data_IF_342875717395
#
_entry.id   IF_342875717395
#
_cell.length_a   1.000
_cell.length_b   1.000
_cell.length_c   1.000
_cell.angle_alpha   90.00
_cell.angle_beta   90.00
_cell.angle_gamma   90.00
#
_symmetry.space_group_name_H-M   'P 1'
#
loop_
_entity.id
_entity.type
_entity.pdbx_description
1 polymer ?
#
# COMPACT_ATOMS: atom_id res chain seq x y z
N UNK A 1 9.58 -23.54 -71.53
CA UNK A 1 10.31 -21.80 -70.79
C UNK A 1 11.55 -21.56 -71.11
N UNK A 2 12.35 -20.10 -71.56
CA UNK A 2 13.60 -19.71 -71.75
C UNK A 2 14.26 -19.20 -70.16
N UNK A 3 15.48 -19.90 -70.06
CA UNK A 3 16.14 -19.25 -69.01
C UNK A 3 16.17 -17.53 -68.91
N UNK A 4 16.17 -16.93 -69.37
CA UNK A 4 15.15 -15.47 -69.51
C UNK A 4 13.73 -15.34 -68.73
N UNK A 5 13.26 -16.70 -68.98
CA UNK A 5 11.73 -16.51 -68.23
C UNK A 5 11.94 -17.34 -66.34
N UNK A 6 12.52 -18.12 -66.49
CA UNK A 6 12.87 -18.38 -65.59
C UNK A 6 13.71 -17.51 -64.32
N UNK A 7 14.65 -16.74 -65.12
CA UNK A 7 15.43 -15.69 -64.11
C UNK A 7 14.12 -14.15 -63.44
N UNK A 8 13.14 -14.06 -64.67
CA UNK A 8 12.71 -13.36 -64.15
C UNK A 8 11.24 -13.18 -63.08
N UNK A 9 11.28 -14.90 -63.25
CA UNK A 9 10.02 -15.36 -62.37
C UNK A 9 10.52 -15.19 -61.09
N UNK A 10 12.06 -16.22 -60.98
CA UNK A 10 12.62 -16.09 -59.34
C UNK A 10 12.99 -14.60 -58.82
N UNK A 11 13.07 -13.40 -59.92
CA UNK A 11 13.38 -11.99 -58.89
C UNK A 11 11.98 -11.40 -58.51
N UNK A 12 11.19 -11.66 -59.73
CA UNK A 12 9.25 -11.08 -58.83
C UNK A 12 9.27 -11.84 -58.16
N UNK A 13 9.42 -13.32 -57.65
CA UNK A 13 8.94 -14.07 -56.63
C UNK A 13 9.86 -13.30 -55.36
N UNK A 14 11.12 -13.11 -55.36
CA UNK A 14 12.23 -12.28 -54.13
C UNK A 14 11.22 -10.80 -54.09
N UNK A 15 11.17 -10.36 -54.82
CA UNK A 15 10.48 -9.12 -54.94
C UNK A 15 9.17 -8.53 -53.87
N UNK A 16 8.01 -9.88 -54.49
CA UNK A 16 6.64 -10.09 -53.61
C UNK A 16 7.43 -10.95 -52.16
N UNK A 17 8.18 -11.21 -51.85
CA UNK A 17 8.70 -11.82 -50.63
C UNK A 17 8.99 -10.78 -49.68
N UNK A 18 9.66 -9.66 -50.59
CA UNK A 18 10.32 -8.61 -49.68
C UNK A 18 9.25 -7.79 -49.44
N UNK A 19 8.09 -7.22 -50.30
CA UNK A 19 7.50 -6.13 -50.09
C UNK A 19 6.66 -7.25 -49.38
N UNK A 20 6.28 -8.28 -48.97
CA UNK A 20 4.80 -8.96 -47.83
C UNK A 20 5.62 -8.79 -46.90
N UNK A 21 7.01 -8.99 -46.23
CA UNK A 21 7.64 -9.10 -44.90
C UNK A 21 7.54 -7.21 -45.18
N UNK A 22 7.63 -6.82 -45.48
CA UNK A 22 7.72 -4.81 -45.42
C UNK A 22 6.03 -4.79 -45.00
N UNK A 23 4.99 -4.91 -45.81
CA UNK A 23 3.37 -4.92 -45.31
C UNK A 23 3.04 -5.29 -44.23
N UNK A 24 3.54 -6.40 -43.46
CA UNK A 24 3.50 -7.33 -42.37
C UNK A 24 4.33 -5.97 -41.04
N UNK A 25 5.52 -5.78 -41.40
CA UNK A 25 5.65 -4.56 -40.68
C UNK A 25 4.85 -3.49 -40.40
N UNK A 26 4.08 -3.03 -41.18
CA UNK A 26 3.64 -2.08 -41.03
C UNK A 26 2.06 -2.44 -40.40
N UNK A 27 1.33 -3.70 -40.53
CA UNK A 27 0.84 -3.67 -39.97
C UNK A 27 1.27 -4.45 -37.80
N UNK A 28 2.76 -4.72 -38.35
CA UNK A 28 2.79 -4.73 -36.56
C UNK A 28 2.84 -3.53 -35.95
N UNK A 29 3.02 -2.47 -36.47
CA UNK A 29 3.45 -1.11 -36.29
C UNK A 29 1.89 -0.44 -35.78
N UNK A 30 0.97 -1.02 -36.67
CA UNK A 30 -0.32 -0.22 -36.30
C UNK A 30 -0.67 -0.90 -34.88
N UNK A 31 -0.68 -2.09 -34.80
CA UNK A 31 -0.70 -3.12 -33.82
C UNK A 31 -0.14 -2.29 -32.25
N UNK A 32 1.13 -2.31 -32.51
CA UNK A 32 2.11 -1.51 -31.29
C UNK A 32 2.31 -0.05 -30.83
N UNK A 33 1.50 0.18 -31.99
CA UNK A 33 0.91 2.55 -31.52
C UNK A 33 -0.41 2.54 -31.36
N UNK A 34 -0.24 2.76 -30.05
CA UNK A 34 -1.94 2.96 -29.94
C UNK A 34 -2.87 4.10 -30.70
N UNK A 35 -2.09 4.86 -30.64
CA UNK A 35 -2.59 6.40 -31.84
C UNK A 35 -2.81 5.52 -33.38
N UNK A 36 -2.27 4.51 -33.64
CA UNK A 36 -2.78 4.21 -34.78
C UNK A 36 -4.05 2.76 -34.56
N UNK A 37 -3.82 2.41 -33.18
CA UNK A 37 -5.69 1.44 -33.30
C UNK A 37 -6.39 2.03 -32.88
N UNK A 38 -6.77 3.85 -32.42
CA UNK A 38 -7.45 4.44 -32.37
C UNK A 38 -8.49 4.66 -33.17
N UNK A 39 -8.05 5.20 -34.96
CA UNK A 39 -8.33 5.01 -35.46
C UNK A 39 -8.91 4.22 -36.36
N UNK A 40 -9.13 2.81 -35.79
CA UNK A 40 -9.88 1.87 -36.86
C UNK A 40 -10.99 1.83 -36.62
N UNK A 41 -11.73 1.63 -35.17
CA UNK A 41 -13.02 1.43 -34.86
C UNK A 41 -14.01 2.00 -34.95
N UNK A 42 -14.05 2.49 -36.45
CA UNK A 42 -15.12 3.45 -36.88
C UNK A 42 -15.66 3.21 -38.49
N UNK A 43 -14.29 3.52 -39.35
CA UNK A 43 -14.54 3.51 -40.48
C UNK A 43 -13.42 2.77 -41.30
N UNK A 44 -13.85 1.81 -42.38
CA UNK A 44 -12.39 1.25 -43.10
C UNK A 44 -11.72 1.72 -44.07
N UNK A 45 -10.75 2.75 -43.40
CA UNK A 45 -10.14 3.86 -43.89
C UNK A 45 -8.63 3.32 -43.76
N UNK A 46 -7.77 2.31 -44.79
CA UNK A 46 -6.11 1.95 -43.66
C UNK A 46 -5.51 3.04 -43.78
N UNK A 47 -5.01 3.35 -42.61
CA UNK A 47 -4.12 4.55 -42.24
C UNK A 47 -2.67 4.71 -43.64
N UNK A 48 -2.13 5.78 -43.48
CA UNK A 48 -1.32 5.79 -44.57
C UNK A 48 -0.11 4.92 -44.29
N UNK A 49 0.45 4.69 -45.37
CA UNK A 49 2.06 4.38 -44.73
C UNK A 49 2.99 5.11 -44.28
N UNK A 50 2.73 6.33 -44.65
CA UNK A 50 3.51 7.89 -43.96
C UNK A 50 2.88 8.37 -42.79
N UNK A 51 1.55 7.94 -42.40
CA UNK A 51 0.93 7.95 -41.06
C UNK A 51 1.33 7.26 -40.49
N UNK A 52 1.46 6.09 -40.18
CA UNK A 52 1.93 5.11 -39.62
C UNK A 52 3.59 5.30 -39.13
N UNK A 53 4.38 5.31 -40.07
CA UNK A 53 5.68 5.66 -40.05
C UNK A 53 5.54 6.84 -39.00
N UNK A 54 4.92 7.70 -39.16
CA UNK A 54 5.12 8.82 -38.14
C UNK A 54 5.08 9.21 -37.15
N UNK A 55 3.22 8.79 -36.75
CA UNK A 55 3.09 7.85 -35.19
C UNK A 55 3.99 6.87 -35.15
N UNK A 56 4.69 6.48 -35.70
CA UNK A 56 5.61 5.36 -34.83
C UNK A 56 6.98 6.14 -34.32
N UNK A 57 7.00 6.83 -35.17
CA UNK A 57 8.42 8.16 -34.93
C UNK A 57 7.80 8.83 -33.12
N UNK A 58 7.01 9.34 -33.28
CA UNK A 58 6.15 10.33 -32.17
C UNK A 58 5.83 9.32 -31.22
N UNK A 59 5.42 8.08 -31.44
CA UNK A 59 5.35 7.06 -29.82
C UNK A 59 6.84 6.61 -29.46
N UNK A 60 8.00 6.52 -30.12
CA UNK A 60 9.26 6.10 -30.22
C UNK A 60 9.56 7.32 -29.41
N UNK A 61 9.59 8.36 -29.67
CA UNK A 61 10.08 9.55 -28.77
C UNK A 61 9.02 9.83 -27.58
N UNK A 62 7.85 9.59 -26.98
CA UNK A 62 7.18 9.67 -26.30
C UNK A 62 7.72 8.33 -25.18
N UNK A 63 8.08 7.26 -25.87
CA UNK A 63 8.49 6.07 -24.71
C UNK A 63 9.87 6.55 -24.27
N UNK A 64 10.61 6.87 -25.01
CA UNK A 64 11.70 7.24 -24.56
C UNK A 64 12.01 8.65 -23.71
N UNK A 65 11.11 9.32 -23.65
CA UNK A 65 10.60 10.52 -22.82
C UNK A 65 10.44 10.04 -21.44
N UNK A 66 9.58 9.34 -21.44
CA UNK A 66 8.14 8.29 -20.29
C UNK A 66 9.71 7.48 -19.31
N UNK A 67 10.64 6.66 -20.21
CA UNK A 67 11.36 5.87 -19.66
C UNK A 67 12.63 6.74 -18.89
N UNK A 68 13.06 8.11 -19.73
CA UNK A 68 14.16 8.74 -18.80
C UNK A 68 13.33 9.35 -17.85
N UNK A 69 12.00 9.79 -18.03
CA UNK A 69 11.45 10.04 -16.09
C UNK A 69 10.93 9.05 -15.16
N UNK A 70 10.94 7.78 -15.47
CA UNK A 70 10.75 7.12 -14.97
C UNK A 70 12.42 5.99 -14.23
N UNK A 71 13.31 6.67 -14.96
CA UNK A 71 14.24 6.40 -14.32
C UNK A 71 15.18 7.46 -13.65
N UNK A 72 14.83 8.62 -13.51
CA UNK A 72 14.55 9.65 -12.88
C UNK A 72 13.67 9.18 -11.42
N UNK A 73 12.88 9.19 -11.95
CA UNK A 73 11.53 9.29 -10.19
C UNK A 73 12.42 7.50 -9.18
N UNK A 74 13.12 6.71 -10.00
CA UNK A 74 13.83 5.76 -9.61
C UNK A 74 14.84 5.89 -8.50
N UNK A 75 15.59 6.98 -9.61
CA UNK A 75 16.79 7.67 -8.65
C UNK A 75 16.59 7.95 -7.46
N UNK A 76 15.37 9.35 -7.69
CA UNK A 76 15.16 10.02 -6.86
C UNK A 76 14.39 8.93 -5.75
N UNK A 77 13.54 8.58 -5.63
CA UNK A 77 12.99 7.26 -4.62
C UNK A 77 13.71 6.54 -3.73
N UNK A 78 15.39 6.31 -4.64
CA UNK A 78 16.30 5.07 -4.27
C UNK A 78 17.06 6.44 -2.80
N UNK A 79 17.32 7.54 -3.36
CA UNK A 79 17.86 8.72 -2.44
C UNK A 79 16.91 8.79 -1.01
N UNK A 80 15.71 8.40 -1.65
CA UNK A 80 14.41 9.21 -0.43
C UNK A 80 15.32 7.68 0.70
N UNK A 81 14.45 6.85 0.27
CA UNK A 81 14.91 5.56 0.47
C UNK A 81 16.22 5.27 1.82
N UNK A 82 17.33 6.07 1.29
CA UNK A 82 18.39 5.91 1.86
C UNK A 82 18.54 7.04 2.59
N UNK A 83 17.94 8.30 2.74
CA UNK A 83 17.67 9.07 4.03
C UNK A 83 17.11 8.84 4.99
N UNK A 84 15.48 8.12 4.93
CA UNK A 84 15.06 7.30 6.01
C UNK A 84 15.43 6.49 6.84
N UNK A 85 16.95 5.63 6.03
CA UNK A 85 17.13 4.75 6.40
C UNK A 85 18.59 5.15 7.50
N UNK A 86 18.88 6.11 7.03
CA UNK A 86 19.80 7.26 7.86
C UNK A 86 19.21 7.63 8.87
N UNK A 87 18.23 8.29 8.96
CA UNK A 87 17.38 8.56 10.41
C UNK A 87 16.90 7.85 11.11
N UNK A 88 16.22 6.51 10.22
CA UNK A 88 15.91 5.70 11.49
C UNK A 88 17.18 5.15 12.45
N UNK A 89 18.28 4.93 11.61
CA UNK A 89 19.27 4.54 12.43
C UNK A 89 19.97 5.34 13.35
N UNK A 90 19.76 6.67 12.78
CA UNK A 90 20.04 7.90 13.81
C UNK A 90 18.76 7.56 15.15
N UNK A 91 17.86 7.65 14.80
CA UNK A 91 16.45 7.50 16.28
C UNK A 91 16.81 6.18 16.88
N UNK A 92 17.03 5.29 16.31
CA UNK A 92 17.59 3.44 17.18
C UNK A 92 18.78 4.04 18.32
N UNK A 93 20.09 4.72 17.87
CA UNK A 93 21.00 5.41 18.36
C UNK A 93 20.31 6.16 19.34
N UNK A 94 19.74 7.15 19.14
CA UNK A 94 19.44 7.82 20.21
C UNK A 94 18.66 7.29 21.44
N UNK A 95 17.49 6.38 21.14
CA UNK A 95 16.73 5.21 21.82
C UNK A 95 17.95 4.75 22.50
N UNK A 96 18.74 3.72 21.99
CA UNK A 96 19.54 2.89 22.38
C UNK A 96 20.15 3.53 23.64
N UNK A 97 20.78 4.69 23.45
CA UNK A 97 21.63 5.88 24.59
C UNK A 97 21.04 6.18 25.47
N UNK A 98 20.02 6.43 25.58
CA UNK A 98 18.61 6.84 26.17
C UNK A 98 18.62 5.12 26.98
N UNK A 99 18.24 4.19 26.59
CA UNK A 99 18.04 2.95 27.36
C UNK A 99 19.51 2.88 27.78
N UNK A 100 20.48 3.35 27.24
CA UNK A 100 21.88 2.59 28.05
C UNK A 100 22.07 3.64 29.20
N UNK A 101 21.94 4.79 29.94
CA UNK A 101 21.53 5.49 30.63
C UNK A 101 21.59 4.78 32.04
N UNK A 102 22.62 4.21 33.02
CA UNK A 102 22.41 3.98 34.38
C UNK A 102 21.46 4.80 34.98
N UNK A 103 20.00 5.15 35.27
CA UNK A 103 19.34 5.44 35.75
C UNK A 103 17.86 5.71 35.37
N UNK A 104 17.82 5.48 33.98
CA UNK A 104 16.15 6.13 33.03
C UNK A 104 15.64 4.11 32.89
N UNK A 105 15.86 3.64 33.24
CA UNK A 105 15.62 1.83 33.28
C UNK A 105 14.73 1.66 34.27
N UNK A 106 14.86 1.97 35.13
CA UNK A 106 13.54 1.94 36.44
C UNK A 106 12.26 2.89 36.45
N UNK A 107 12.10 3.52 34.98
CA UNK A 107 11.03 4.25 34.71
C UNK A 107 10.08 3.68 33.95
N UNK A 108 10.61 2.75 32.70
CA UNK A 108 9.89 1.38 31.50
C UNK A 108 9.21 0.94 32.41
N UNK A 109 8.06 1.23 32.53
CA UNK A 109 6.93 0.21 32.91
C UNK A 109 6.85 -0.78 31.46
N UNK A 110 6.73 -1.87 31.81
CA UNK A 110 7.04 -3.28 30.84
C UNK A 110 5.56 -3.14 29.97
N UNK A 111 5.61 -3.27 28.76
CA UNK A 111 4.70 -3.62 27.50
C UNK A 111 3.89 -4.66 28.39
N UNK A 112 4.09 -5.83 29.01
CA UNK A 112 2.74 -6.50 29.88
C UNK A 112 2.41 -6.19 30.91
N UNK A 113 2.87 -5.52 31.35
CA UNK A 113 2.39 -4.19 32.49
C UNK A 113 1.43 -3.58 32.47
N UNK A 114 1.77 -2.66 31.28
CA UNK A 114 0.57 -1.87 30.18
C UNK A 114 -0.49 -2.57 30.20
N UNK A 115 -0.42 -3.87 29.44
CA UNK A 115 -1.43 -4.41 28.70
C UNK A 115 -2.30 -5.29 29.67
N UNK A 116 -1.42 -5.46 31.16
CA UNK A 116 -2.38 -6.28 32.06
C UNK A 116 -3.05 -4.68 32.99
N UNK A 117 -2.59 -3.65 32.89
CA UNK A 117 -3.53 -2.62 33.17
C UNK A 117 -4.92 -2.19 32.58
N UNK A 118 -4.38 -2.22 30.80
CA UNK A 118 -5.51 -1.61 29.85
C UNK A 118 -6.62 -3.05 30.60
N UNK A 119 -6.34 -4.20 30.54
CA UNK A 119 -6.93 -5.55 30.83
C UNK A 119 -7.64 -5.08 31.87
N UNK A 120 -7.29 -5.01 32.74
CA UNK A 120 -8.02 -4.99 34.23
C UNK A 120 -9.32 -4.00 34.24
N UNK A 121 -8.72 -2.64 33.71
CA UNK A 121 -9.29 -1.77 33.36
C UNK A 121 -10.49 -1.86 32.23
N UNK A 122 -10.70 -2.75 31.53
CA UNK A 122 -11.22 -3.20 30.19
C UNK A 122 -11.92 -4.13 30.80
N UNK A 123 -12.06 -5.18 31.62
CA UNK A 123 -12.66 -6.14 32.29
C UNK A 123 -13.64 -5.64 33.37
N UNK A 124 -13.56 -4.20 33.92
CA UNK A 124 -14.03 -3.98 35.09
C UNK A 124 -15.11 -3.32 34.93
N UNK A 125 -14.80 -2.58 33.72
CA UNK A 125 -15.79 -1.17 32.83
C UNK A 125 -16.73 -2.35 32.38
N UNK A 126 -15.95 -4.26 31.70
CA UNK A 126 -17.36 -4.78 31.44
C UNK A 126 -18.00 -5.39 32.03
N UNK A 127 -17.67 -5.89 33.41
CA UNK A 127 -18.62 -6.22 34.38
C UNK A 127 -19.80 -5.42 35.02
N UNK A 128 -19.15 -3.67 34.89
CA UNK A 128 -20.54 -3.04 35.35
C UNK A 128 -21.86 -3.07 33.95
N UNK A 129 -20.87 -2.85 32.61
CA UNK A 129 -21.52 -2.68 31.35
C UNK A 129 -22.46 -4.64 31.68
N UNK A 130 -22.19 -5.39 31.89
CA UNK A 130 -23.38 -6.57 32.07
C UNK A 130 -24.15 -6.19 33.09
N UNK A 131 -24.07 -5.69 34.14
CA UNK A 131 -24.73 -5.34 35.74
C UNK A 131 -26.04 -4.70 35.12
N UNK A 132 -25.53 -3.75 34.34
CA UNK A 132 -26.25 -2.15 33.97
C UNK A 132 -27.06 -1.90 32.94
N UNK A 133 -26.92 -3.15 31.95
CA UNK A 133 -27.69 -2.97 30.32
C UNK A 133 -28.21 -4.00 30.42
N UNK A 134 -29.76 -3.75 30.18
CA UNK A 134 -30.84 -4.60 30.06
C UNK A 134 -30.88 -5.62 28.65
N UNK A 135 -31.04 -6.19 28.28
CA UNK A 135 -30.80 -6.97 26.70
C UNK A 135 -32.31 -7.27 26.44
N UNK A 136 -33.53 -6.77 27.20
CA UNK A 136 -34.68 -7.66 26.79
C UNK A 136 -35.18 -6.82 25.49
N UNK A 137 -35.27 -5.46 25.12
CA UNK A 137 -35.37 -4.88 23.68
C UNK A 137 -35.18 -3.67 23.57
N UNK A 138 -34.86 -3.27 21.82
CA UNK A 138 -33.80 -2.17 21.70
C UNK A 138 -34.33 -0.97 22.54
N UNK A 139 -35.55 -0.72 22.67
CA UNK A 139 -35.65 0.67 23.61
C UNK A 139 -35.16 0.66 25.19
N UNK A 140 -35.36 -0.49 25.85
CA UNK A 140 -34.15 -0.73 27.12
C UNK A 140 -32.82 -0.86 27.14
N UNK A 141 -32.36 -1.34 25.85
CA UNK A 141 -30.98 -1.61 25.66
C UNK A 141 -30.50 -0.15 25.59
N UNK A 142 -31.05 0.58 24.46
CA UNK A 142 -30.90 2.48 24.06
C UNK A 142 -30.42 2.63 25.37
N UNK A 143 -31.72 2.66 26.28
CA UNK A 143 -31.87 3.70 27.34
C UNK A 143 -30.94 3.17 28.45
N UNK A 144 -30.95 1.84 28.98
CA UNK A 144 -29.64 1.80 30.10
C UNK A 144 -28.20 1.50 29.46
N UNK A 145 -27.94 1.16 28.41
CA UNK A 145 -26.40 1.81 27.86
C UNK A 145 -26.15 3.10 27.60
N UNK A 146 -27.03 4.22 27.64
CA UNK A 146 -26.91 5.69 27.65
C UNK A 146 -26.51 6.00 29.15
N UNK A 147 -27.86 5.30 29.99
CA UNK A 147 -27.69 5.72 31.48
C UNK A 147 -26.30 5.29 31.88
N UNK A 148 -25.51 3.96 31.67
CA UNK A 148 -24.40 2.99 32.16
C UNK A 148 -23.09 4.10 31.59
N UNK A 149 -23.16 4.50 30.62
CA UNK A 149 -22.12 5.49 29.86
C UNK A 149 -22.17 6.45 30.82
N UNK A 150 -23.28 7.39 31.27
CA UNK A 150 -23.47 8.23 31.79
C UNK A 150 -23.25 8.29 33.22
N UNK A 151 -23.39 7.16 33.98
CA UNK A 151 -22.89 7.33 35.25
C UNK A 151 -21.75 6.17 35.70
N UNK A 152 -21.32 5.17 34.82
CA UNK A 152 -20.00 4.25 35.24
C UNK A 152 -18.30 4.93 33.97
N UNK A 153 -18.72 5.85 32.95
CA UNK A 153 -17.79 5.97 32.23
C UNK A 153 -17.43 7.59 32.47
N UNK A 154 -17.96 8.16 33.42
CA UNK A 154 -17.87 9.35 34.10
C UNK A 154 -15.49 9.35 34.39
N UNK A 155 -15.01 10.80 33.90
CA UNK A 155 -14.02 10.62 34.20
C UNK A 155 -13.49 10.61 35.63
N UNK A 156 -14.09 10.81 36.55
CA UNK A 156 -13.90 10.31 38.13
C UNK A 156 -13.96 8.92 38.26
N UNK A 157 -15.02 8.29 37.62
CA UNK A 157 -14.73 6.56 38.05
C UNK A 157 -14.02 6.18 37.15
N UNK A 158 -13.54 6.69 35.82
CA UNK A 158 -12.87 5.94 35.24
C UNK A 158 -11.00 5.99 35.99
N UNK A 159 -10.52 7.17 36.63
CA UNK A 159 -9.47 7.36 37.28
C UNK A 159 -9.73 6.51 38.94
N UNK A 160 -10.88 6.63 39.63
CA UNK A 160 -11.17 5.32 40.36
C UNK A 160 -10.74 4.58 40.09
N UNK A 161 -11.67 3.51 39.10
CA UNK A 161 -11.24 1.94 38.41
C UNK A 161 -9.35 1.80 37.78
N UNK A 162 -9.23 2.73 37.35
CA UNK A 162 -7.71 3.12 37.21
C UNK A 162 -6.74 2.69 38.54
N UNK A 163 -7.10 3.62 39.86
CA UNK A 163 -6.40 3.41 40.83
C UNK A 163 -6.45 2.37 41.47
N UNK A 164 -7.63 1.83 41.15
CA UNK A 164 -8.04 0.17 42.33
C UNK A 164 -7.39 -0.32 41.40
N UNK A 165 -7.00 -0.62 40.12
CA UNK A 165 -6.48 -1.60 39.06
C UNK A 165 -4.94 -1.73 39.84
N UNK A 166 -4.52 -0.63 39.80
CA UNK A 166 -3.07 -0.04 39.81
C UNK A 166 -2.69 -0.36 41.40
N UNK A 167 -3.67 -0.20 42.08
CA UNK A 167 -3.70 -0.74 43.55
C UNK A 167 -3.67 -2.35 43.71
N UNK A 168 -4.66 -3.37 42.96
CA UNK A 168 -4.30 -4.23 42.44
C UNK A 168 -3.15 -5.15 42.27
N UNK A 169 -2.75 -4.58 41.17
CA UNK A 169 -0.98 -5.01 40.78
C UNK A 169 -0.36 -4.70 41.13
N UNK A 170 -0.33 -3.43 42.03
CA UNK A 170 0.74 -2.80 42.95
C UNK A 170 0.99 -3.87 44.42
N UNK A 171 0.16 -4.87 44.65
CA UNK A 171 0.41 -5.61 45.99
C UNK A 171 1.17 -6.61 45.85
N UNK A 172 2.18 -7.10 46.61
CA UNK A 172 3.25 -8.29 46.78
C UNK A 172 2.41 -9.21 46.79
N UNK A 173 2.62 -10.00 45.88
CA UNK A 173 1.98 -11.65 46.56
C UNK A 173 2.69 -12.33 47.81
N UNK A 174 2.45 -11.85 48.68
CA UNK A 174 2.96 -12.23 49.97
C UNK A 174 1.76 -12.44 51.03
N UNK A 175 0.88 -12.90 50.71
CA UNK A 175 -0.59 -13.05 52.16
C UNK A 175 -1.03 -14.22 51.94
N UNK A 176 -0.38 -15.50 50.88
CA UNK A 176 -1.33 -16.62 50.79
C UNK A 176 0.17 -17.60 51.18
N UNK A 177 0.21 -17.75 52.46
CA UNK A 177 0.84 -18.71 53.10
C UNK A 177 0.34 -18.80 54.75
N UNK A 178 -0.66 -19.59 54.92
CA UNK A 178 -0.85 -19.80 56.14
C UNK A 178 -0.71 -21.49 56.27
#
# INVERSE_FOLDING_TARGET
MSYKERRREAHTQAEQKRRNAINKGYDSLQDLVPTCQSSEQGQGYKMSKATVLQKSIDYIQFLKKEKSKQEEDVAALKKEVVALTIMKLNYEQIVSAHQSQPGQLSKQISDDVKFQVFRAVMDSLYQSFEQAVSTSNFAEISGSVISWVEEHCKPQILREIMCGVLQQLGQPESAFIS
#
